data_IF_367901622948
#
_entry.id   IF_367901622948
#
_cell.length_a   1.000
_cell.length_b   1.000
_cell.length_c   1.000
_cell.angle_alpha   90.00
_cell.angle_beta   90.00
_cell.angle_gamma   90.00
#
_symmetry.space_group_name_H-M   'P 1'
#
loop_
_entity.id
_entity.type
_entity.pdbx_description
1 polymer ?
#
# COMPACT_ATOMS: atom_id res chain seq x y z
N UNK A 1 -9.83 0.53 -21.48
CA UNK A 1 -9.47 -0.71 -20.57
C UNK A 1 -10.29 -0.52 -19.75
N UNK A 2 -11.25 -0.85 -18.66
CA UNK A 2 -12.23 -0.59 -17.03
C UNK A 2 -11.26 -0.83 -16.22
N UNK A 3 -11.14 0.65 -15.09
CA UNK A 3 -10.28 0.29 -13.90
C UNK A 3 -11.82 -0.34 -12.96
N UNK A 4 -10.49 -1.54 -12.42
CA UNK A 4 -11.44 -2.13 -11.47
C UNK A 4 -12.09 -1.39 -10.31
N UNK A 5 -13.30 -1.26 -9.40
CA UNK A 5 -14.25 -0.64 -8.63
C UNK A 5 -13.73 -1.45 -7.78
N UNK A 6 -12.53 -2.22 -7.67
CA UNK A 6 -12.21 -3.07 -5.78
C UNK A 6 -11.28 -3.48 -6.00
N UNK A 7 -9.79 -3.82 -5.19
CA UNK A 7 -8.62 -3.99 -5.11
C UNK A 7 -8.39 -4.40 -4.05
N UNK A 8 -7.07 -5.12 -3.65
CA UNK A 8 -6.67 -5.32 -2.44
C UNK A 8 -4.96 -5.89 -2.21
N UNK A 9 -4.94 -6.86 -1.47
CA UNK A 9 -3.73 -7.03 -1.32
C UNK A 9 -3.66 -9.15 -1.48
N UNK A 10 -2.48 -9.55 -2.07
CA UNK A 10 -2.28 -10.92 -1.73
C UNK A 10 -2.57 -11.44 -0.46
N UNK A 11 -3.32 -12.87 0.04
CA UNK A 11 -3.69 -13.09 1.33
C UNK A 11 -2.57 -13.34 2.10
N UNK A 12 -1.61 -13.52 1.64
CA UNK A 12 -0.15 -13.19 2.48
C UNK A 12 0.08 -12.07 2.41
N UNK A 13 0.21 -10.70 2.12
CA UNK A 13 0.06 -9.40 2.47
C UNK A 13 -0.78 -8.62 3.25
N UNK A 14 -1.49 -9.41 2.71
CA UNK A 14 -3.35 -8.90 3.58
C UNK A 14 -2.74 -9.36 5.17
N UNK A 15 -2.52 -10.39 5.56
CA UNK A 15 -2.23 -11.10 6.90
C UNK A 15 -1.11 -9.93 7.59
N UNK A 16 0.42 -9.69 6.60
CA UNK A 16 1.56 -9.09 6.78
C UNK A 16 0.51 -7.30 7.11
N UNK A 17 0.35 -7.18 6.75
CA UNK A 17 -0.98 -5.67 6.66
C UNK A 17 -1.51 -5.54 8.45
N UNK A 18 -2.12 -6.67 8.67
CA UNK A 18 -2.56 -6.92 9.95
C UNK A 18 -2.09 -6.81 10.92
N UNK A 19 -0.99 -7.61 10.98
CA UNK A 19 0.53 -7.44 11.72
C UNK A 19 1.19 -6.58 12.05
N UNK A 20 1.28 -5.91 10.87
CA UNK A 20 1.61 -4.48 11.31
C UNK A 20 1.13 -3.19 12.09
N UNK A 21 -0.40 -3.67 11.88
CA UNK A 21 -1.45 -2.43 12.50
C UNK A 21 -1.22 -3.01 14.08
N UNK A 22 -1.49 -4.28 14.52
CA UNK A 22 -1.45 -4.79 15.68
C UNK A 22 0.18 -4.39 16.22
N UNK A 23 1.41 -4.24 15.51
CA UNK A 23 2.44 -4.30 16.36
C UNK A 23 2.03 -2.40 16.21
N UNK A 24 1.76 -1.49 14.87
CA UNK A 24 2.06 -0.32 15.22
C UNK A 24 1.01 0.76 15.90
N UNK A 25 -0.18 0.06 16.54
CA UNK A 25 -1.21 0.86 17.12
C UNK A 25 -0.95 0.62 18.46
N UNK A 26 -1.62 1.93 19.22
CA UNK A 26 -1.26 1.65 20.67
C UNK A 26 -1.96 0.61 21.23
N UNK A 27 -1.66 0.18 22.12
CA UNK A 27 -2.45 -0.22 23.07
C UNK A 27 -3.21 -0.39 23.59
N UNK A 28 -4.27 -1.13 24.32
CA UNK A 28 -5.32 -0.97 25.04
C UNK A 28 -4.44 0.00 26.47
N UNK A 29 -5.55 1.50 26.42
CA UNK A 29 -5.06 2.18 27.33
C UNK A 29 -3.57 2.93 27.25
N UNK A 30 -2.89 2.99 26.35
CA UNK A 30 -2.01 4.01 25.77
C UNK A 30 -3.05 5.07 24.94
N UNK A 31 -2.11 6.55 24.58
CA UNK A 31 -2.19 7.45 23.68
C UNK A 31 -2.03 7.27 22.22
N UNK A 32 -2.40 7.32 21.58
CA UNK A 32 -2.29 7.52 20.29
C UNK A 32 -3.32 7.65 19.16
N UNK A 33 -2.91 7.83 17.57
CA UNK A 33 -3.79 7.87 16.80
C UNK A 33 -4.27 6.12 16.44
N UNK A 34 -5.19 5.67 15.87
CA UNK A 34 -5.18 4.73 15.52
C UNK A 34 -5.28 4.43 14.26
N UNK A 35 -3.98 3.94 13.47
CA UNK A 35 -3.93 3.56 12.21
C UNK A 35 -4.74 2.42 11.77
N UNK A 36 -5.26 2.47 10.46
CA UNK A 36 -6.35 1.63 9.74
C UNK A 36 -6.05 1.20 8.58
N UNK A 37 -6.02 0.30 7.87
CA UNK A 37 -5.94 -0.78 6.52
C UNK A 37 -5.21 0.71 5.94
N UNK A 38 -6.23 1.59 5.50
CA UNK A 38 -5.96 2.26 4.08
C UNK A 38 -4.72 3.42 4.46
N UNK A 39 -4.17 3.78 5.67
CA UNK A 39 -3.11 4.37 6.33
C UNK A 39 -1.77 3.61 5.44
N UNK A 40 -1.47 2.41 5.83
CA UNK A 40 -0.31 1.89 5.75
C UNK A 40 -0.69 1.81 4.11
N UNK A 41 -1.59 1.53 3.57
CA UNK A 41 -1.73 1.10 1.80
C UNK A 41 -1.40 2.14 0.99
N UNK A 42 -2.11 3.54 1.71
CA UNK A 42 -1.56 4.74 0.68
C UNK A 42 -0.13 5.00 1.11
N UNK A 43 0.34 4.55 2.27
CA UNK A 43 1.85 5.00 2.83
C UNK A 43 2.44 3.77 1.70
N UNK A 44 2.33 2.65 1.33
CA UNK A 44 3.01 1.77 0.27
C UNK A 44 3.21 2.33 -0.91
N UNK A 45 1.66 2.98 -1.29
CA UNK A 45 1.49 3.21 -2.68
C UNK A 45 2.23 4.71 -2.87
N UNK A 46 2.21 5.60 -2.06
CA UNK A 46 2.87 7.28 -2.06
C UNK A 46 4.31 6.75 -2.62
N UNK A 47 5.03 5.70 -1.54
CA UNK A 47 6.44 5.36 -1.46
C UNK A 47 7.03 4.70 -2.70
N UNK A 48 6.14 4.49 -3.21
CA UNK A 48 6.37 3.17 -4.58
C UNK A 48 6.24 4.76 -5.65
N UNK A 49 5.56 5.83 -5.62
CA UNK A 49 5.53 6.63 -6.75
C UNK A 49 6.56 7.19 -6.78
N UNK A 50 7.07 7.54 -5.50
CA UNK A 50 8.31 8.71 -5.13
C UNK A 50 9.67 8.15 -5.56
N UNK A 51 9.46 6.80 -5.48
CA UNK A 51 10.81 6.06 -5.68
C UNK A 51 10.75 5.78 -7.46
N UNK A 52 9.64 6.03 -8.39
CA UNK A 52 9.14 5.69 -9.31
C UNK A 52 9.99 4.01 -9.56
N UNK A 53 9.08 3.27 -8.54
CA UNK A 53 8.79 1.79 -8.48
C UNK A 53 8.37 1.15 -10.03
N UNK A 54 9.04 0.08 -10.09
CA UNK A 54 7.85 -0.77 -10.60
C UNK A 54 8.08 -2.23 -10.44
N UNK A 55 6.44 -2.35 -9.53
CA UNK A 55 6.57 -3.62 -8.35
C UNK A 55 6.03 -4.43 -9.38
N UNK A 56 6.61 -5.91 -9.01
CA UNK A 56 6.57 -6.95 -9.64
C UNK A 56 4.65 -7.67 -9.74
N UNK A 57 4.47 -8.38 -10.52
CA UNK A 57 3.20 -9.14 -10.77
C UNK A 57 3.08 -9.73 -9.41
N UNK A 58 1.68 -9.93 -8.89
CA UNK A 58 1.14 -10.27 -7.52
C UNK A 58 1.54 -11.59 -7.78
N UNK A 59 1.93 -12.48 -6.72
CA UNK A 59 2.72 -13.69 -6.63
C UNK A 59 0.83 -14.99 -6.47
N UNK A 60 0.13 -14.12 -6.22
CA UNK A 60 -1.40 -15.02 -6.00
C UNK A 60 -2.41 -13.48 -6.43
N UNK A 61 -3.54 -14.43 -6.06
CA UNK A 61 -4.81 -14.20 -6.14
C UNK A 61 -5.22 -12.78 -5.63
N UNK A 62 -5.32 -11.36 -5.66
CA UNK A 62 -5.83 -10.39 -5.00
C UNK A 62 -7.42 -10.94 -4.33
N UNK A 63 -7.15 -10.57 -2.85
CA UNK A 63 -8.51 -10.34 -1.98
C UNK A 63 -9.02 -9.03 -2.11
N UNK A 64 -9.90 -8.94 -3.44
CA UNK A 64 -10.65 -7.59 -3.68
C UNK A 64 -11.47 -6.82 -2.83
N UNK A 65 -11.06 -6.64 -1.56
CA UNK A 65 -11.40 -6.23 -0.38
C UNK A 65 -11.65 -4.61 0.02
N UNK A 66 -10.97 -3.85 -1.05
CA UNK A 66 -10.42 -2.20 -0.90
C UNK A 66 -11.94 -2.16 -2.02
N UNK A 67 -12.67 -1.16 -1.33
CA UNK A 67 -13.63 -0.47 -2.81
C UNK A 67 -12.36 0.73 -3.14
N UNK A 68 -12.35 1.00 -4.44
CA UNK A 68 -11.93 2.37 -5.04
C UNK A 68 -12.10 3.64 -4.48
N UNK A 69 -13.64 3.72 -4.22
CA UNK A 69 -14.16 5.06 -4.19
C UNK A 69 -14.24 5.15 -2.11
N UNK A 70 -13.78 4.54 -1.48
CA UNK A 70 -13.51 4.45 -0.35
C UNK A 70 -12.15 5.27 -0.21
N UNK A 71 -10.87 4.11 -0.73
CA UNK A 71 -9.39 4.00 -1.04
C UNK A 71 -9.08 5.41 -0.89
N UNK A 72 -9.83 5.82 -2.80
CA UNK A 72 -9.30 7.37 -3.33
C UNK A 72 -10.09 7.71 -3.80
N UNK A 73 -11.25 8.45 -2.70
CA UNK A 73 -11.78 9.17 -3.06
C UNK A 73 -11.50 10.30 -3.49
N UNK A 74 -11.79 11.14 -4.69
CA UNK A 74 -11.48 11.98 -5.57
C UNK A 74 -10.25 11.70 -6.36
N UNK A 75 -9.38 10.06 -6.92
CA UNK A 75 -8.93 9.48 -7.40
C UNK A 75 -7.60 10.59 -7.38
N UNK A 76 -7.10 10.89 -6.58
CA UNK A 76 -5.85 11.67 -5.62
C UNK A 76 -4.31 10.78 -6.45
N UNK A 77 -4.50 9.41 -5.94
CA UNK A 77 -3.92 8.13 -6.17
C UNK A 77 -3.39 7.79 -7.60
N UNK A 78 -4.88 7.77 -8.12
CA UNK A 78 -5.01 7.52 -10.02
C UNK A 78 -4.40 8.71 -10.65
N UNK A 79 -4.72 10.07 -10.15
CA UNK A 79 -3.85 11.21 -10.94
C UNK A 79 -2.03 11.32 -10.89
N UNK A 80 -2.14 11.05 -9.60
CA UNK A 80 -0.25 10.43 -9.52
C UNK A 80 0.52 9.66 -9.75
N UNK A 81 -0.33 8.86 -9.97
CA UNK A 81 0.03 7.61 -10.71
C UNK A 81 0.26 7.72 -12.64
N UNK A 82 -1.29 7.82 -12.70
CA UNK A 82 -0.91 8.77 -14.16
C UNK A 82 0.05 9.80 -14.69
N UNK A 83 0.09 10.30 -13.87
CA UNK A 83 1.14 12.21 -13.98
C UNK A 83 2.64 10.89 -14.03
N UNK A 84 2.40 10.47 -12.88
CA UNK A 84 4.26 9.76 -12.82
C UNK A 84 4.64 8.76 -13.93
N UNK A 85 3.78 8.45 -14.96
CA UNK A 85 4.35 7.89 -16.17
C UNK A 85 4.82 6.31 -15.94
N UNK A 86 3.96 6.02 -14.58
CA UNK A 86 4.81 4.73 -14.27
C UNK A 86 4.16 3.66 -15.27
N UNK A 87 3.04 3.63 -15.58
CA UNK A 87 2.12 2.43 -15.82
C UNK A 87 2.07 2.42 -17.73
N UNK A 88 2.73 1.04 -17.63
CA UNK A 88 3.03 0.29 -18.61
C UNK A 88 1.32 0.13 -19.66
N UNK A 89 1.41 0.39 -21.14
CA UNK A 89 0.32 1.11 -21.89
C UNK A 89 -0.32 -0.44 -21.79
N UNK A 90 -1.77 -0.28 -21.48
CA UNK A 90 -2.65 -1.48 -21.22
C UNK A 90 -2.89 -1.94 -19.69
N UNK A 91 -2.04 -1.53 -18.56
CA UNK A 91 -2.54 -2.14 -17.59
C UNK A 91 -3.44 -1.33 -16.80
N UNK A 92 -4.50 -1.16 -15.81
CA UNK A 92 -5.24 -0.44 -15.02
C UNK A 92 -4.51 0.00 -13.93
N UNK A 93 -4.68 1.48 -13.82
CA UNK A 93 -4.26 1.93 -13.28
C UNK A 93 -3.81 1.19 -11.42
N UNK A 94 -5.22 1.10 -11.70
CA UNK A 94 -5.62 0.29 -9.64
C UNK A 94 -5.05 -0.87 -9.73
N UNK A 95 -4.84 -1.60 -10.57
CA UNK A 95 -4.04 -2.67 -11.03
C UNK A 95 -2.58 -2.26 -10.35
N UNK A 96 -2.15 -1.37 -11.06
CA UNK A 96 -0.91 -0.81 -11.10
C UNK A 96 -0.32 -0.40 -9.26
N UNK A 97 -1.33 0.21 -8.63
CA UNK A 97 -1.39 0.83 -7.30
C UNK A 97 -1.42 -0.39 -6.61
N UNK A 98 -2.30 -1.34 -6.70
CA UNK A 98 -2.28 -2.55 -6.02
C UNK A 98 -0.74 -2.94 -6.02
N UNK A 99 -0.43 -3.83 -6.97
CA UNK A 99 1.12 -4.27 -6.75
C UNK A 99 2.20 -3.24 -5.84
N UNK A 100 2.29 -1.89 -6.37
CA UNK A 100 3.03 -0.85 -5.36
C UNK A 100 2.39 -1.17 -3.62
N UNK A 101 1.23 -1.45 -3.53
CA UNK A 101 0.61 -1.48 -2.10
C UNK A 101 1.25 -3.01 -1.48
N UNK A 102 1.29 -4.12 -2.51
CA UNK A 102 1.90 -5.29 -2.54
C UNK A 102 3.10 -5.40 -1.76
N UNK A 103 4.15 -4.50 -2.41
CA UNK A 103 5.02 -4.87 -2.53
C UNK A 103 5.76 -3.81 -0.97
N UNK A 104 5.13 -2.40 -1.26
CA UNK A 104 5.55 -1.45 0.02
C UNK A 104 5.16 -2.46 1.90
N UNK A 105 4.21 -3.23 1.56
CA UNK A 105 3.53 -3.62 2.80
C UNK A 105 4.43 -4.76 3.16
N UNK A 106 5.43 -5.51 2.20
CA UNK A 106 5.77 -6.82 2.62
C UNK A 106 7.37 -6.16 2.92
N UNK A 107 7.82 -5.41 2.55
CA UNK A 107 8.50 -4.52 2.70
C UNK A 107 8.90 -3.23 4.18
N UNK A 108 7.53 -3.33 4.47
CA UNK A 108 7.12 -2.49 5.66
C UNK A 108 7.32 -3.57 6.55
N UNK A 109 6.79 -4.87 6.71
CA UNK A 109 6.86 -6.20 7.21
C UNK A 109 8.26 -6.42 7.62
N UNK A 110 8.98 -6.91 6.59
CA UNK A 110 10.14 -6.99 6.75
C UNK A 110 11.41 -6.11 7.81
N UNK A 111 10.96 -4.86 7.60
CA UNK A 111 11.72 -4.01 8.26
C UNK A 111 11.03 -3.84 9.55
N UNK A 112 9.92 -4.62 9.80
CA UNK A 112 9.21 -4.31 11.08
C UNK A 112 10.04 -5.69 11.79
N UNK A 113 9.94 -6.93 11.58
CA UNK A 113 10.69 -7.89 11.93
C UNK A 113 11.87 -7.61 12.10
N UNK A 114 12.53 -6.52 11.96
CA UNK A 114 14.14 -6.56 11.89
C UNK A 114 14.04 -5.33 13.17
N UNK A 115 13.27 -4.16 12.91
CA UNK A 115 13.96 -3.21 13.95
C UNK A 115 12.87 -3.10 14.91
N UNK A 116 11.43 -3.85 14.60
CA UNK A 116 10.35 -3.52 15.39
C UNK A 116 9.60 -1.83 15.22
N UNK A 117 9.87 -1.81 14.11
CA UNK A 117 9.58 -0.26 13.65
C UNK A 117 9.17 0.37 11.60
N UNK A 118 8.62 1.29 10.97
CA UNK A 118 8.40 1.07 10.15
C UNK A 118 9.87 2.07 10.37
N UNK A 119 10.40 1.83 8.54
CA UNK A 119 11.75 2.78 8.08
C UNK A 119 11.58 4.09 7.91
N UNK A 120 11.14 4.92 8.97
CA UNK A 120 10.91 6.01 8.90
C UNK A 120 11.64 6.98 8.84
N UNK A 121 12.94 6.94 8.95
CA UNK A 121 14.06 7.36 8.72
C UNK A 121 14.47 7.39 6.89
N UNK A 122 14.15 6.14 6.14
CA UNK A 122 14.34 5.80 5.16
C UNK A 122 13.39 6.81 4.35
N UNK A 123 12.19 6.52 5.13
CA UNK A 123 11.13 6.95 4.28
C UNK A 123 11.11 8.69 3.84
N UNK A 124 11.84 9.34 4.86
CA UNK A 124 11.14 10.97 4.75
C UNK A 124 13.00 11.71 5.12
N UNK A 125 13.84 10.61 4.45
CA UNK A 125 15.45 10.98 4.19
C UNK A 125 15.08 11.64 2.43
N UNK A 126 15.52 12.84 2.61
CA UNK A 126 15.34 13.33 1.20
C UNK A 126 16.50 13.04 0.53
#
# INVERSE_FOLDING_TARGET
MDEPGRIGLTVEAAAQLDDLLADLNPQEGEEGIKLIKFDLYRLAVALGIKKGLRPPVLGGKSNTSFRVSELDDGGVLYAAVECAGLVDAGMPIYEYIERLAEQGIREFYDENLKTGQLPFEKIFSN
#
